data_IF_329396757585
#
_entry.id   IF_329396757585
#
_cell.length_a   1.000
_cell.length_b   1.000
_cell.length_c   1.000
_cell.angle_alpha   90.00
_cell.angle_beta   90.00
_cell.angle_gamma   90.00
#
_symmetry.space_group_name_H-M   'P 1'
#
loop_
_entity.id
_entity.type
_entity.pdbx_description
1 polymer ?
#
# COMPACT_ATOMS: atom_id res chain seq x y z
N UNK A 1 19.69 -3.02 6.22
CA UNK A 1 18.20 -2.76 7.43
C UNK A 1 17.52 -3.89 7.71
N UNK A 2 17.56 -4.06 9.28
CA UNK A 2 17.36 -5.58 9.72
C UNK A 2 15.75 -5.24 9.85
N UNK A 3 14.68 -5.78 9.60
CA UNK A 3 13.20 -5.91 9.31
C UNK A 3 13.00 -6.35 11.26
N UNK A 4 12.25 -5.33 12.04
CA UNK A 4 11.85 -5.39 13.27
C UNK A 4 10.84 -6.65 13.01
N UNK A 5 10.79 -7.46 13.20
CA UNK A 5 8.79 -8.63 13.25
C UNK A 5 8.28 -7.94 13.92
N UNK A 6 8.69 -7.51 15.49
CA UNK A 6 7.66 -7.26 16.83
C UNK A 6 7.00 -5.96 16.27
N UNK A 7 7.84 -4.97 15.32
CA UNK A 7 6.90 -3.88 15.59
C UNK A 7 6.04 -4.01 13.86
N UNK A 8 6.18 -4.85 12.94
CA UNK A 8 5.48 -5.04 11.95
C UNK A 8 4.02 -5.71 12.43
N UNK A 9 4.03 -6.84 13.21
CA UNK A 9 2.79 -7.38 14.02
C UNK A 9 2.06 -6.54 14.78
N UNK A 10 3.09 -5.37 15.42
CA UNK A 10 1.73 -4.59 16.03
C UNK A 10 1.37 -3.64 14.64
N UNK A 11 1.91 -2.97 14.33
CA UNK A 11 1.18 -2.18 13.03
C UNK A 11 -0.45 -2.93 12.42
N UNK A 12 0.24 -4.47 12.10
CA UNK A 12 -1.36 -5.51 11.79
C UNK A 12 -1.87 -5.41 12.85
N UNK A 13 -1.58 -5.76 13.62
CA UNK A 13 -2.83 -5.25 15.10
C UNK A 13 -3.52 -4.15 14.80
N UNK A 14 -2.86 -2.77 14.75
CA UNK A 14 -3.67 -1.65 14.95
C UNK A 14 -4.12 -1.38 13.68
N UNK A 15 -3.78 -2.34 12.13
CA UNK A 15 -4.79 -1.95 11.69
C UNK A 15 -6.26 -3.03 11.51
N UNK A 16 -5.86 -4.38 12.18
CA UNK A 16 -6.78 -4.83 12.20
C UNK A 16 -7.76 -4.38 13.18
N UNK A 17 -7.68 -3.55 13.62
CA UNK A 17 -8.22 -3.17 15.17
C UNK A 17 -8.73 -1.86 14.78
N UNK A 18 -8.86 -1.40 13.28
CA UNK A 18 -9.36 -0.25 12.67
C UNK A 18 -8.03 0.85 13.43
N UNK A 19 -7.89 1.35 14.45
CA UNK A 19 -7.19 1.98 15.02
C UNK A 19 -6.14 3.31 14.07
N UNK A 20 -5.49 2.15 12.81
CA UNK A 20 -5.01 2.62 11.90
C UNK A 20 -5.82 2.66 10.47
N UNK A 21 -6.33 3.69 9.45
CA UNK A 21 -6.23 3.61 8.57
C UNK A 21 -5.00 3.64 7.05
N UNK A 22 -5.22 2.98 6.45
CA UNK A 22 -3.93 2.44 5.09
C UNK A 22 -4.99 3.52 3.96
N UNK A 23 -4.23 4.48 3.73
CA UNK A 23 -4.48 5.17 2.57
C UNK A 23 -3.74 4.70 1.60
N UNK A 24 -5.44 4.75 0.65
CA UNK A 24 -4.73 4.11 -1.10
C UNK A 24 -5.17 5.24 -1.58
N UNK A 25 -4.18 5.47 -2.85
CA UNK A 25 -4.96 6.18 -3.42
C UNK A 25 -5.60 5.53 -4.80
N UNK A 26 -4.97 4.57 -5.39
CA UNK A 26 -5.06 3.85 -6.23
C UNK A 26 -5.62 2.38 -6.05
N UNK A 27 -6.13 1.64 -7.35
CA UNK A 27 -5.81 0.08 -6.98
C UNK A 27 -6.15 -0.01 -8.34
N UNK A 28 -5.47 -0.70 -8.66
CA UNK A 28 -5.49 -1.19 -10.18
C UNK A 28 -4.43 -2.43 -10.19
N UNK A 29 -5.42 -3.06 -11.68
CA UNK A 29 -4.74 -4.18 -12.25
C UNK A 29 -3.51 -4.10 -12.54
N UNK A 30 -3.03 -6.08 -12.40
CA UNK A 30 -1.50 -5.94 -13.23
C UNK A 30 -1.26 -5.60 -14.57
N UNK A 31 -2.65 -5.64 -15.35
CA UNK A 31 -2.13 -5.17 -16.87
C UNK A 31 -1.86 -3.43 -16.57
N UNK A 32 -2.81 -2.97 -15.35
CA UNK A 32 -2.43 -1.15 -15.20
C UNK A 32 -1.09 -1.08 -14.68
N UNK A 33 -0.29 -2.02 -14.32
CA UNK A 33 1.24 -1.55 -13.33
C UNK A 33 2.15 -0.37 -14.21
N UNK A 34 1.92 -0.29 -15.33
CA UNK A 34 2.90 1.10 -15.84
C UNK A 34 1.92 2.50 -15.32
N UNK A 35 0.56 2.68 -15.54
CA UNK A 35 -0.07 3.62 -15.11
C UNK A 35 0.13 3.65 -13.36
N UNK A 36 0.55 2.39 -12.43
CA UNK A 36 0.94 2.75 -10.99
C UNK A 36 2.17 3.27 -10.95
N UNK A 37 2.73 3.05 -11.71
CA UNK A 37 4.36 3.59 -11.55
C UNK A 37 4.14 5.11 -11.89
N UNK A 38 3.54 5.12 -12.44
CA UNK A 38 3.59 7.07 -13.21
C UNK A 38 2.81 7.84 -11.56
N UNK A 39 1.86 7.36 -11.80
CA UNK A 39 1.16 7.97 -10.40
C UNK A 39 2.09 8.27 -8.78
N UNK A 40 2.97 6.76 -8.56
CA UNK A 40 3.63 6.86 -8.11
C UNK A 40 4.80 7.62 -8.06
N UNK A 41 5.34 8.30 -9.53
CA UNK A 41 6.15 8.88 -9.46
C UNK A 41 5.68 10.26 -9.45
N UNK A 42 3.88 11.06 -9.49
CA UNK A 42 4.12 12.08 -9.19
C UNK A 42 3.99 12.16 -7.75
N UNK A 43 4.99 13.62 -7.24
CA UNK A 43 4.94 14.01 -5.92
C UNK A 43 4.20 14.24 -5.24
N UNK A 44 3.09 14.49 -5.45
CA UNK A 44 1.73 13.84 -4.58
C UNK A 44 0.69 13.11 -4.14
N UNK A 45 1.27 11.78 -4.32
CA UNK A 45 0.82 10.57 -4.08
C UNK A 45 0.13 11.03 -2.27
N UNK A 46 -1.03 10.99 -2.39
CA UNK A 46 -1.81 10.98 -1.29
C UNK A 46 -1.61 9.69 -0.51
N UNK A 47 -1.42 8.30 -0.68
CA UNK A 47 -1.38 7.22 -0.08
C UNK A 47 -0.84 6.40 -1.09
N UNK A 48 -0.84 5.12 -1.12
CA UNK A 48 -0.36 3.42 -1.51
C UNK A 48 -1.13 3.63 -2.35
N UNK A 49 -0.11 3.15 -4.06
CA UNK A 49 -0.86 2.55 -5.20
C UNK A 49 -0.72 1.24 -4.92
N UNK A 50 -1.66 0.47 -4.82
CA UNK A 50 -2.18 -1.04 -4.87
C UNK A 50 -2.52 -1.88 -6.35
N UNK A 51 -1.53 -2.56 -6.56
CA UNK A 51 -2.11 -3.75 -7.76
C UNK A 51 -2.62 -4.86 -7.12
N UNK A 52 -3.73 -5.11 -7.59
CA UNK A 52 -4.46 -6.16 -7.87
C UNK A 52 -4.29 -7.43 -8.86
N UNK A 53 -3.84 -8.49 -8.34
CA UNK A 53 -3.76 -9.34 -9.25
C UNK A 53 -5.31 -10.66 -8.87
N UNK A 54 -6.09 -10.88 -9.89
CA UNK A 54 -6.95 -11.78 -9.63
C UNK A 54 -6.33 -12.74 -10.45
N UNK A 55 -6.87 -13.99 -10.14
CA UNK A 55 -6.20 -14.82 -10.35
C UNK A 55 -7.77 -15.41 -11.79
#
# INVERSE_FOLDING_TARGET
>A
MQVNTTQLTEIATLIGEECVRVAYEAVLSLLEARKAHEIAKASHALGKVILRIVA
#
